data_IF_160876695717
#
_entry.id   IF_160876695717
#
_cell.length_a   1.000
_cell.length_b   1.000
_cell.length_c   1.000
_cell.angle_alpha   90.00
_cell.angle_beta   90.00
_cell.angle_gamma   90.00
#
_symmetry.space_group_name_H-M   'P 1'
#
loop_
_entity.id
_entity.type
_entity.pdbx_description
1 polymer ?
#
# COMPACT_ATOMS: atom_id res chain seq x y z
N UNK A 1 -57.52 21.57 -60.90
CA UNK A 1 -56.37 21.81 -61.63
C UNK A 1 -55.47 22.24 -60.50
N UNK A 2 -54.18 22.47 -60.77
CA UNK A 2 -52.97 22.69 -60.16
C UNK A 2 -52.54 21.47 -59.21
N UNK A 3 -51.55 21.09 -59.16
CA UNK A 3 -50.33 20.47 -58.29
C UNK A 3 -49.72 21.58 -58.03
N UNK A 4 -48.85 21.21 -57.39
CA UNK A 4 -47.57 21.68 -56.77
C UNK A 4 -47.48 21.71 -54.94
N UNK A 5 -46.70 21.13 -54.36
CA UNK A 5 -45.69 20.15 -54.50
C UNK A 5 -44.70 20.24 -52.96
N UNK A 6 -44.21 18.73 -52.85
CA UNK A 6 -43.33 18.02 -51.80
C UNK A 6 -42.94 18.71 -50.81
N UNK A 7 -42.96 18.20 -49.61
CA UNK A 7 -41.94 18.59 -48.43
C UNK A 7 -41.78 17.51 -47.91
N UNK A 8 -41.00 16.77 -47.39
CA UNK A 8 -40.73 15.61 -46.84
C UNK A 8 -40.01 15.82 -45.84
N UNK A 9 -39.99 16.18 -44.29
CA UNK A 9 -39.06 15.91 -43.59
C UNK A 9 -39.17 14.13 -42.80
N UNK A 10 -38.22 13.60 -43.13
CA UNK A 10 -37.89 12.15 -41.74
C UNK A 10 -37.07 12.53 -40.91
N UNK A 11 -37.75 11.98 -39.48
CA UNK A 11 -36.93 12.38 -38.30
C UNK A 11 -35.99 11.31 -38.72
N UNK A 12 -34.66 11.72 -38.58
CA UNK A 12 -32.87 9.99 -38.43
C UNK A 12 -33.23 10.16 -37.39
N UNK A 13 -33.99 9.25 -36.43
CA UNK A 13 -33.45 8.50 -35.48
C UNK A 13 -32.61 7.50 -35.59
N UNK A 14 -31.25 7.64 -35.13
CA UNK A 14 -30.26 7.13 -34.26
C UNK A 14 -30.26 6.45 -33.37
N UNK A 15 -30.87 5.25 -33.25
CA UNK A 15 -30.87 4.34 -32.32
C UNK A 15 -29.67 3.37 -32.81
N UNK A 16 -27.92 3.77 -32.53
CA UNK A 16 -26.97 3.13 -32.10
C UNK A 16 -27.19 2.18 -31.24
N UNK A 17 -27.66 1.23 -30.93
CA UNK A 17 -28.01 0.50 -29.58
C UNK A 17 -26.11 0.45 -29.35
N UNK A 18 -25.67 0.90 -28.57
CA UNK A 18 -24.69 0.84 -27.50
C UNK A 18 -25.09 -0.02 -26.91
N UNK A 19 -24.33 -1.61 -26.84
CA UNK A 19 -24.65 -2.13 -25.43
C UNK A 19 -23.07 -2.19 -25.17
N UNK A 20 -23.34 -1.67 -24.48
CA UNK A 20 -22.13 -0.90 -23.19
C UNK A 20 -22.43 -2.07 -22.32
N UNK A 21 -21.52 -3.33 -22.36
CA UNK A 21 -21.61 -4.44 -21.85
C UNK A 21 -20.68 -3.78 -20.50
N UNK A 22 -21.99 -3.41 -19.35
CA UNK A 22 -21.26 -3.83 -17.97
C UNK A 22 -21.34 -4.55 -17.83
N UNK A 23 -19.77 -5.76 -17.39
CA UNK A 23 -19.94 -6.55 -16.71
C UNK A 23 -19.53 -5.91 -15.58
N UNK A 24 -21.04 -5.89 -14.62
CA UNK A 24 -21.21 -5.64 -13.16
C UNK A 24 -20.55 -7.16 -12.70
N UNK A 25 -19.66 -7.44 -12.72
CA UNK A 25 -18.67 -8.30 -12.05
C UNK A 25 -19.74 -8.27 -10.43
N UNK A 26 -20.47 -9.63 -10.20
CA UNK A 26 -21.21 -9.76 -8.81
C UNK A 26 -19.77 -10.11 -7.59
N UNK A 27 -18.88 -8.76 -7.12
CA UNK A 27 -18.12 -8.81 -6.52
C UNK A 27 -18.56 -8.95 -4.93
N UNK A 28 -19.55 -8.59 -4.44
CA UNK A 28 -20.33 -8.96 -3.38
C UNK A 28 -20.12 -10.52 -2.91
N UNK A 29 -20.25 -11.15 -3.80
CA UNK A 29 -20.09 -13.00 -3.54
C UNK A 29 -18.45 -13.16 -3.45
N UNK A 30 -18.05 -12.91 -3.07
CA UNK A 30 -16.07 -13.27 -3.39
C UNK A 30 -16.03 -13.82 -1.71
N UNK A 31 -15.91 -15.07 -1.41
CA UNK A 31 -16.27 -15.80 0.10
C UNK A 31 -14.42 -15.70 0.46
N UNK A 32 -13.32 -15.68 -0.47
CA UNK A 32 -12.34 -15.93 0.09
C UNK A 32 -11.51 -14.57 -0.73
N UNK A 33 -9.95 -14.08 -0.56
CA UNK A 33 -9.16 -13.03 -1.49
C UNK A 33 -8.77 -13.22 -2.90
N UNK A 34 -9.18 -13.12 -3.75
CA UNK A 34 -8.17 -13.10 -4.90
C UNK A 34 -7.47 -12.69 -5.39
N UNK A 35 -6.56 -13.02 -6.35
CA UNK A 35 -5.76 -12.00 -6.85
C UNK A 35 -4.88 -12.85 -8.62
N UNK A 36 -5.43 -12.65 -9.34
CA UNK A 36 -5.50 -12.78 -10.98
C UNK A 36 -4.41 -12.29 -11.96
N UNK A 37 -4.55 -10.56 -11.55
CA UNK A 37 -4.09 -10.37 -12.66
C UNK A 37 -2.18 -9.65 -12.15
N UNK A 38 -1.61 -9.50 -10.64
CA UNK A 38 -0.16 -8.86 -10.32
C UNK A 38 0.41 -9.57 -10.24
N UNK A 39 1.34 -9.75 -10.72
CA UNK A 39 2.76 -10.84 -11.05
C UNK A 39 2.87 -10.68 -9.22
N UNK A 40 2.67 -11.03 -8.16
CA UNK A 40 3.13 -10.77 -6.79
C UNK A 40 2.87 -12.16 -6.21
N UNK A 41 3.53 -12.81 -5.33
CA UNK A 41 3.74 -14.09 -4.65
C UNK A 41 2.50 -14.70 -4.19
N UNK A 42 2.12 -16.00 -4.42
CA UNK A 42 0.87 -16.10 -3.79
C UNK A 42 0.60 -16.79 -2.84
N UNK A 43 1.77 -16.33 -2.01
CA UNK A 43 1.66 -16.81 -0.26
C UNK A 43 1.14 -15.22 -0.14
N UNK A 44 1.29 -14.02 -0.85
CA UNK A 44 0.74 -12.86 -0.53
C UNK A 44 -1.31 -12.84 0.47
N UNK A 45 -1.62 -13.55 -0.65
CA UNK A 45 -3.02 -14.34 -0.41
C UNK A 45 -3.19 -14.93 0.80
N UNK A 46 -1.94 -15.86 0.79
CA UNK A 46 -2.49 -17.02 2.09
C UNK A 46 -2.28 -16.85 3.26
N UNK A 47 -1.29 -15.37 3.46
CA UNK A 47 -0.68 -14.68 4.73
C UNK A 47 -1.39 -13.37 5.00
N UNK A 48 -0.93 -12.71 3.49
CA UNK A 48 -1.33 -10.83 4.05
C UNK A 48 -2.82 -10.83 4.22
N UNK A 49 -3.25 -10.88 2.73
CA UNK A 49 -4.37 -10.86 2.59
C UNK A 49 -5.63 -12.10 2.79
N UNK A 50 -6.06 -12.34 4.30
CA UNK A 50 -6.36 -13.42 4.71
C UNK A 50 -8.14 -13.03 4.44
N UNK A 51 -8.69 -14.54 5.32
CA UNK A 51 -10.46 -14.14 5.01
C UNK A 51 -10.87 -12.90 5.76
N UNK A 52 -10.22 -12.32 7.38
CA UNK A 52 -10.28 -11.11 7.73
C UNK A 52 -10.23 -9.67 7.36
N UNK A 53 -9.83 -10.14 6.16
CA UNK A 53 -9.70 -8.17 5.68
C UNK A 53 -11.12 -7.76 5.32
N UNK A 54 -11.49 -6.83 4.87
CA UNK A 54 -12.77 -6.37 4.84
C UNK A 54 -13.14 -6.61 3.20
N UNK A 55 -14.70 -6.55 3.53
CA UNK A 55 -15.08 -6.89 2.19
C UNK A 55 -13.96 -6.24 0.84
N UNK A 56 -14.80 -5.16 0.56
CA UNK A 56 -14.24 -3.75 -0.22
C UNK A 56 -13.05 -4.41 -0.56
N UNK A 57 -12.00 -5.41 0.07
CA UNK A 57 -10.60 -5.33 -0.30
C UNK A 57 -10.21 -6.96 -0.72
N UNK A 58 -11.56 -7.66 -0.55
CA UNK A 58 -11.05 -9.19 -1.26
C UNK A 58 -11.27 -9.39 -2.51
N UNK A 59 -11.49 -8.41 -3.33
CA UNK A 59 -11.10 -8.20 -4.53
C UNK A 59 -9.47 -7.76 -4.71
N UNK A 60 -8.68 -8.34 -4.90
CA UNK A 60 -7.23 -7.81 -4.37
C UNK A 60 -6.98 -6.78 -5.89
N UNK A 61 -6.97 -8.09 -6.92
CA UNK A 61 -6.51 -7.12 -8.21
C UNK A 61 -7.67 -5.33 -8.24
N UNK A 62 -8.94 -5.18 -7.81
CA UNK A 62 -9.85 -3.98 -7.85
C UNK A 62 -8.91 -3.19 -6.90
N UNK A 63 -9.12 -3.49 -5.50
CA UNK A 63 -8.05 -3.14 -4.60
C UNK A 63 -7.05 -2.50 -4.83
N UNK A 64 -5.85 -2.89 -5.68
CA UNK A 64 -4.83 -2.79 -6.24
C UNK A 64 -4.74 -1.75 -7.49
N UNK A 65 -5.73 -1.65 -8.18
CA UNK A 65 -5.93 -0.94 -8.93
C UNK A 65 -6.32 0.23 -8.52
N UNK A 66 -7.65 0.25 -7.11
CA UNK A 66 -7.88 1.37 -6.29
C UNK A 66 -7.13 2.29 -5.55
N UNK A 67 -5.72 1.85 -5.40
CA UNK A 67 -4.74 2.06 -4.78
C UNK A 67 -3.92 2.92 -5.69
N UNK A 68 -3.86 2.32 -6.49
CA UNK A 68 -2.63 2.70 -7.68
C UNK A 68 -3.64 4.61 -7.77
N UNK A 69 -4.75 4.25 -8.38
CA UNK A 69 -5.38 5.96 -8.97
C UNK A 69 -5.14 6.86 -8.04
N UNK A 70 -5.06 6.24 -6.55
CA UNK A 70 -4.85 7.13 -5.16
C UNK A 70 -3.23 7.73 -5.26
N UNK A 71 -2.48 7.02 -6.08
CA UNK A 71 -0.65 7.30 -6.10
C UNK A 71 -0.05 6.25 -5.36
N UNK A 72 -0.56 5.28 -4.58
CA UNK A 72 0.34 3.97 -4.18
C UNK A 72 1.02 3.91 -5.48
N UNK A 73 2.32 3.02 -5.20
CA UNK A 73 2.90 2.51 -6.07
C UNK A 73 3.20 0.91 -5.98
N UNK A 74 3.17 -0.35 -7.11
CA UNK A 74 3.28 -1.29 -6.78
C UNK A 74 3.72 -1.61 -7.63
N UNK A 75 5.50 -2.54 -7.68
CA UNK A 75 6.49 -3.34 -8.15
C UNK A 75 6.06 -4.55 -8.38
N UNK A 76 5.91 -4.98 -9.60
CA UNK A 76 5.67 -6.51 -10.23
C UNK A 76 6.71 -6.98 -9.91
N UNK A 77 7.00 -8.13 -9.67
CA UNK A 77 8.34 -9.40 -9.93
C UNK A 77 8.59 -9.83 -9.51
N UNK A 78 9.52 -10.73 -9.84
CA UNK A 78 10.33 -11.86 -8.66
C UNK A 78 11.70 -11.90 -8.71
N UNK A 79 12.50 -10.39 -8.85
CA UNK A 79 13.66 -9.75 -8.71
C UNK A 79 13.98 -8.66 -8.27
N UNK A 80 13.68 -8.55 -6.36
CA UNK A 80 13.54 -7.35 -5.99
C UNK A 80 14.76 -7.24 -5.39
N UNK A 81 15.17 -6.06 -5.26
CA UNK A 81 16.95 -6.27 -4.34
C UNK A 81 17.14 -6.80 -3.29
N UNK A 82 18.18 -7.07 -3.00
CA UNK A 82 18.75 -7.62 -0.96
C UNK A 82 18.92 -6.32 -0.66
N UNK A 83 17.92 -6.31 0.57
CA UNK A 83 18.50 -5.25 1.57
C UNK A 83 18.91 -5.69 2.59
N UNK A 84 19.99 -5.90 3.23
CA UNK A 84 20.75 -6.29 4.70
C UNK A 84 22.04 -6.03 4.88
N UNK A 85 22.38 -5.53 5.83
CA UNK A 85 23.52 -4.78 6.28
C UNK A 85 25.10 -6.35 6.41
N UNK A 86 25.93 -6.00 5.58
CA UNK A 86 26.87 -6.87 5.53
C UNK A 86 27.77 -7.49 6.48
N UNK A 87 27.67 -6.36 7.82
CA UNK A 87 28.22 -6.88 8.69
C UNK A 87 27.02 -7.75 9.95
N UNK A 88 26.08 -7.49 9.73
CA UNK A 88 25.00 -7.65 10.53
C UNK A 88 23.78 -8.81 9.96
N UNK A 89 23.20 -9.70 10.36
CA UNK A 89 22.12 -10.18 9.14
C UNK A 89 20.86 -9.21 9.91
N UNK A 90 20.70 -8.14 10.74
CA UNK A 90 20.24 -7.02 10.41
C UNK A 90 19.76 -5.97 8.99
N UNK A 91 18.50 -5.76 8.96
CA UNK A 91 18.68 -4.70 7.38
C UNK A 91 19.04 -3.46 8.10
N UNK A 92 19.45 -2.22 7.31
CA UNK A 92 19.55 -0.91 7.27
C UNK A 92 18.13 -0.58 8.09
N UNK A 93 18.46 0.51 9.22
CA UNK A 93 17.93 1.32 9.55
C UNK A 93 17.58 2.75 8.82
N UNK A 94 16.23 3.53 8.85
CA UNK A 94 16.09 4.92 8.10
C UNK A 94 15.11 6.19 8.85
N UNK A 95 15.47 6.90 8.82
CA UNK A 95 14.52 7.87 9.40
C UNK A 95 13.38 8.43 8.44
N UNK A 96 12.47 8.43 8.98
CA UNK A 96 11.58 8.50 7.56
C UNK A 96 10.56 9.67 7.68
N UNK A 97 10.11 10.80 7.32
CA UNK A 97 8.56 11.23 7.52
C UNK A 97 7.61 10.98 6.30
N UNK A 98 6.01 11.17 6.70
CA UNK A 98 5.38 9.95 6.26
C UNK A 98 4.27 11.54 5.96
N UNK A 99 3.38 11.61 4.66
CA UNK A 99 3.17 12.79 4.61
C UNK A 99 1.60 11.94 3.79
N UNK A 100 0.06 11.90 4.21
CA UNK A 100 -0.61 11.45 3.79
C UNK A 100 -1.14 11.72 2.53
N UNK A 101 -1.52 11.32 1.18
CA UNK A 101 -1.73 11.43 0.16
C UNK A 101 -3.35 10.75 0.34
N UNK A 102 -3.96 10.08 0.83
CA UNK A 102 -5.14 9.63 0.52
C UNK A 102 -5.71 8.72 1.56
N UNK A 103 -6.67 8.98 1.91
CA UNK A 103 -7.72 8.41 3.66
C UNK A 103 -8.59 8.09 3.37
N UNK A 104 -9.29 6.49 2.61
CA UNK A 104 -10.49 6.66 2.35
C UNK A 104 -12.16 7.31 3.41
N UNK A 105 -11.86 7.52 4.28
CA UNK A 105 -12.38 7.80 5.64
C UNK A 105 -12.82 9.74 5.85
N UNK A 106 -11.37 10.06 6.27
CA UNK A 106 -11.18 11.37 6.34
C UNK A 106 -10.41 12.21 5.14
N UNK A 107 -10.81 12.58 4.46
CA UNK A 107 -10.08 14.12 3.43
C UNK A 107 -9.25 14.99 4.17
N UNK A 108 -9.75 15.45 5.24
CA UNK A 108 -9.05 16.24 5.92
C UNK A 108 -7.46 15.83 6.38
N UNK A 109 -7.06 14.83 6.63
CA UNK A 109 -5.98 13.87 6.58
C UNK A 109 -5.25 13.91 4.90
N UNK A 110 -5.51 14.29 4.11
CA UNK A 110 -4.56 14.62 2.46
C UNK A 110 -3.89 15.54 3.37
N UNK A 111 -2.63 15.65 3.01
CA UNK A 111 -1.54 16.51 3.37
C UNK A 111 -0.51 16.54 4.51
N UNK A 112 -1.55 15.88 5.54
CA UNK A 112 -1.01 15.69 7.11
C UNK A 112 0.01 14.56 7.14
N UNK A 113 0.85 15.33 7.98
CA UNK A 113 2.12 14.85 8.18
C UNK A 113 1.97 13.86 9.50
N UNK A 114 2.21 12.60 9.67
CA UNK A 114 2.24 11.46 10.94
C UNK A 114 3.50 11.41 12.09
N UNK A 115 4.49 12.68 11.81
CA UNK A 115 5.46 12.85 12.46
C UNK A 115 6.88 11.80 11.56
N UNK A 116 7.62 11.09 12.22
CA UNK A 116 8.72 11.13 11.56
C UNK A 116 8.98 9.26 12.21
N UNK A 117 9.65 8.67 11.54
CA UNK A 117 9.60 7.46 12.05
C UNK A 117 11.30 6.94 12.19
N UNK A 118 11.68 5.58 12.96
CA UNK A 118 12.84 5.22 12.46
C UNK A 118 12.58 3.76 12.23
N UNK A 119 12.79 3.02 10.52
CA UNK A 119 12.35 1.93 10.14
C UNK A 119 13.51 0.89 9.72
N UNK A 120 13.36 0.02 10.51
CA UNK A 120 14.51 -0.79 9.92
C UNK A 120 13.72 -2.09 8.71
N UNK A 121 14.58 -2.33 7.58
CA UNK A 121 13.63 -2.64 6.21
C UNK A 121 15.02 -3.72 5.77
N UNK A 122 14.34 -5.35 6.00
CA UNK A 122 15.40 -6.02 5.28
C UNK A 122 14.69 -6.83 4.22
N UNK A 123 15.51 -7.32 3.11
CA UNK A 123 14.77 -8.05 1.91
C UNK A 123 15.95 -8.89 1.51
N UNK A 124 15.39 -10.31 1.63
CA UNK A 124 16.15 -11.43 1.74
C UNK A 124 15.83 -12.48 1.06
N UNK A 125 16.14 -13.03 0.43
CA UNK A 125 15.63 -14.67 -0.77
C UNK A 125 15.05 -15.56 0.53
N UNK A 126 14.34 -16.00 0.55
CA UNK A 126 13.90 -17.43 1.14
C UNK A 126 14.83 -18.53 0.56
N UNK A 127 14.34 -19.46 1.47
CA UNK A 127 15.76 -20.86 1.26
C UNK A 127 15.69 -21.61 0.16
N UNK A 128 14.34 -21.29 -0.41
CA UNK A 128 13.91 -21.68 -2.16
C UNK A 128 14.05 -20.68 -3.15
N UNK A 129 15.05 -20.09 -2.94
CA UNK A 129 15.34 -18.28 -3.70
C UNK A 129 14.44 -18.19 -4.85
N UNK A 130 13.15 -18.78 -5.10
CA UNK A 130 11.96 -17.85 -5.73
C UNK A 130 11.30 -17.25 -5.15
N UNK A 131 11.43 -17.24 -3.59
CA UNK A 131 10.57 -16.07 -3.52
C UNK A 131 11.59 -15.09 -2.39
N UNK A 132 10.98 -13.98 -2.27
CA UNK A 132 11.67 -12.96 -1.05
C UNK A 132 11.02 -12.39 -0.31
N UNK A 133 11.43 -12.52 0.78
CA UNK A 133 10.98 -12.01 2.19
C UNK A 133 11.13 -10.74 2.53
N UNK A 134 10.59 -10.02 3.47
CA UNK A 134 10.74 -8.95 4.13
C UNK A 134 10.68 -9.11 5.34
N UNK A 135 11.57 -8.16 6.42
CA UNK A 135 11.56 -7.98 7.80
C UNK A 135 11.61 -6.62 7.97
N UNK A 136 10.30 -6.11 8.59
CA UNK A 136 10.19 -4.49 8.86
C UNK A 136 9.92 -4.51 10.47
N UNK A 137 10.43 -3.22 11.20
CA UNK A 137 10.47 -3.15 12.03
C UNK A 137 10.14 -1.55 12.04
N UNK A 138 9.28 -0.68 13.04
CA UNK A 138 9.53 0.38 12.78
C UNK A 138 8.80 1.23 14.31
N UNK A 139 8.97 2.54 14.60
CA UNK A 139 8.63 3.28 15.46
C UNK A 139 8.82 4.83 15.51
N UNK A 140 7.38 5.11 15.95
CA UNK A 140 8.05 6.73 16.19
C UNK A 140 9.16 7.03 16.63
N UNK A 141 9.79 8.48 16.04
CA UNK A 141 10.58 9.12 17.03
C UNK A 141 10.44 10.64 17.21
N UNK A 142 10.84 11.39 18.17
CA UNK A 142 10.49 12.71 18.52
C UNK A 142 10.89 13.65 17.36
N UNK A 143 9.80 14.23 16.87
CA UNK A 143 9.91 15.33 15.92
C UNK A 143 9.81 17.13 16.26
N UNK A 144 10.47 17.72 16.53
CA UNK A 144 10.56 19.11 17.03
C UNK A 144 9.23 19.85 16.45
N UNK A 145 9.16 19.54 14.94
CA UNK A 145 8.31 20.45 14.73
C UNK A 145 6.71 19.30 14.36
N UNK A 146 6.65 18.43 15.05
CA UNK A 146 5.15 17.60 15.20
C UNK A 146 5.40 16.79 16.87
N UNK A 147 5.20 17.39 17.71
CA UNK A 147 5.25 17.06 19.29
C UNK A 147 4.71 16.86 19.69
N UNK A 148 3.31 16.20 19.06
CA UNK A 148 2.38 15.24 19.11
C UNK A 148 1.94 14.26 18.71
N UNK A 149 3.42 13.56 18.32
CA UNK A 149 4.30 12.44 17.82
C UNK A 149 5.11 12.54 18.73
N UNK A 150 5.50 11.96 20.25
CA UNK A 150 6.50 11.80 20.43
C UNK A 150 7.00 10.30 20.64
N UNK A 151 8.68 10.18 20.66
CA UNK A 151 8.89 8.83 20.13
C UNK A 151 8.40 7.65 20.93
N UNK A 152 8.13 6.61 20.48
CA UNK A 152 7.55 4.97 20.73
C UNK A 152 6.12 5.49 21.00
N UNK A 153 5.75 6.34 20.43
CA UNK A 153 3.70 6.61 20.74
C UNK A 153 3.49 5.54 19.32
N UNK A 154 3.98 5.25 18.40
CA UNK A 154 3.30 4.52 17.81
C UNK A 154 4.57 2.94 17.07
N UNK A 155 4.16 1.78 17.12
CA UNK A 155 5.50 1.10 16.34
C UNK A 155 4.81 0.00 16.09
N UNK A 156 5.55 -0.88 15.52
CA UNK A 156 5.24 -2.17 14.96
C UNK A 156 5.95 -2.98 14.22
N UNK A 157 5.78 -4.69 14.09
CA UNK A 157 6.56 -4.93 13.54
C UNK A 157 6.54 -6.37 12.62
N UNK A 158 6.98 -7.21 11.31
CA UNK A 158 6.44 -7.91 10.87
C UNK A 158 6.97 -8.85 9.64
N UNK A 159 7.15 -10.20 9.77
CA UNK A 159 7.66 -10.56 8.31
C UNK A 159 6.74 -10.26 6.83
N UNK A 160 6.68 -10.29 5.61
CA UNK A 160 6.34 -9.96 4.78
C UNK A 160 6.91 -10.60 3.43
N UNK A 161 6.46 -10.78 2.78
CA UNK A 161 6.40 -11.55 1.30
C UNK A 161 7.02 -10.04 0.21
N UNK A 162 8.07 -10.12 -0.75
CA UNK A 162 7.90 -9.05 -1.31
C UNK A 162 7.79 -9.40 -2.89
N UNK A 163 7.34 -8.54 -3.68
CA UNK A 163 7.53 -8.65 -5.10
C UNK A 163 8.44 -7.03 -5.71
N UNK A 164 9.05 -7.36 -7.06
CA UNK A 164 9.83 -6.50 -7.04
C UNK A 164 10.36 -6.66 -8.81
N UNK A 165 10.79 -5.47 -9.45
CA UNK A 165 11.53 -5.72 -10.67
C UNK A 165 12.68 -4.88 -10.72
N UNK A 166 13.64 -5.52 -11.84
CA UNK A 166 15.30 -4.71 -12.37
C UNK A 166 16.14 -4.70 -11.05
N UNK A 167 16.00 -5.15 -9.86
CA UNK A 167 16.93 -5.25 -9.38
C UNK A 167 17.21 -4.22 -8.57
N UNK A 168 16.02 -3.10 -8.44
CA UNK A 168 16.39 -2.10 -7.69
C UNK A 168 14.89 -1.45 -6.77
N UNK A 169 14.03 -1.96 -7.38
CA UNK A 169 12.79 -1.81 -6.94
C UNK A 169 11.37 -2.75 -6.38
N UNK A 170 10.99 -2.58 -5.32
CA UNK A 170 10.62 -3.63 -4.66
C UNK A 170 9.23 -3.03 -4.22
N UNK A 171 8.16 -4.05 -3.53
CA UNK A 171 6.97 -3.60 -2.96
C UNK A 171 6.67 -4.71 -1.84
N UNK A 172 6.98 -4.24 -0.32
CA UNK A 172 6.47 -5.20 0.38
C UNK A 172 5.20 -5.56 0.92
N UNK A 173 4.68 -6.66 0.90
CA UNK A 173 3.32 -7.04 1.83
C UNK A 173 3.68 -7.62 2.75
N UNK A 174 3.19 -7.04 3.92
CA UNK A 174 3.09 -7.07 5.42
C UNK A 174 1.52 -7.33 6.06
N UNK A 175 1.59 -7.91 7.13
CA UNK A 175 0.58 -8.05 8.10
C UNK A 175 1.03 -7.52 9.26
N UNK A 176 1.10 -6.68 10.20
CA UNK A 176 1.51 -6.71 11.07
C UNK A 176 0.29 -6.54 12.16
N UNK A 177 0.76 -7.83 13.34
CA UNK A 177 -0.30 -7.84 14.25
C UNK A 177 -0.36 -7.78 15.67
N UNK A 178 1.02 -6.94 15.61
CA UNK A 178 1.42 -6.07 17.25
C UNK A 178 1.45 -5.05 17.05
N UNK A 179 1.02 -3.98 16.28
CA UNK A 179 1.12 -2.80 15.79
C UNK A 179 0.29 -2.02 17.55
N UNK A 180 0.76 -0.92 17.82
CA UNK A 180 1.16 0.02 19.37
C UNK A 180 0.98 1.53 18.97
N UNK A 181 0.08 1.85 19.34
CA UNK A 181 -0.14 3.24 19.25
C UNK A 181 -0.77 3.94 20.88
N UNK A 182 0.37 4.34 21.42
CA UNK A 182 0.03 4.53 22.78
C UNK A 182 -0.27 3.53 23.57
N UNK A 183 -1.37 3.43 24.11
CA UNK A 183 -2.07 2.33 24.99
C UNK A 183 -3.51 1.19 23.58
N UNK A 184 -3.42 1.86 22.16
CA UNK A 184 -4.36 1.49 21.64
C UNK A 184 -3.32 -0.29 20.91
N UNK A 185 -3.51 -1.37 20.66
CA UNK A 185 -3.39 -2.39 20.03
C UNK A 185 -3.77 -1.96 18.84
N UNK A 186 -3.11 -3.06 17.71
CA UNK A 186 -4.03 -2.56 16.00
C UNK A 186 -3.15 -3.58 15.52
N UNK A 187 -3.74 -4.11 14.63
CA UNK A 187 -3.59 -4.81 13.18
C UNK A 187 -3.40 -4.15 11.97
N UNK A 188 -2.96 -4.03 11.22
CA UNK A 188 -2.76 -3.68 9.42
C UNK A 188 -2.52 -4.42 8.69
N UNK A 189 -3.05 -4.28 7.48
CA UNK A 189 -1.66 -4.43 6.44
C UNK A 189 -1.05 -3.35 5.94
N UNK A 190 0.30 -3.43 5.78
CA UNK A 190 0.85 -2.80 5.20
C UNK A 190 2.04 -3.29 3.83
N UNK A 191 1.57 -2.04 2.14
CA UNK A 191 2.04 -2.20 1.65
C UNK A 191 3.25 -0.96 1.53
N UNK A 192 4.35 -1.53 1.38
CA UNK A 192 5.54 -0.44 0.83
C UNK A 192 6.56 -0.39 -0.12
N UNK A 193 6.12 0.37 -0.97
CA UNK A 193 6.86 0.15 -2.01
C UNK A 193 8.19 0.96 -2.04
N UNK A 194 9.22 0.98 -3.15
CA UNK A 194 10.20 1.95 -3.00
C UNK A 194 11.24 1.29 -4.16
N UNK A 195 12.43 2.11 -3.68
CA UNK A 195 13.74 1.92 -4.56
C UNK A 195 15.00 2.14 -3.98
N UNK A 196 15.50 0.91 -3.83
CA UNK A 196 16.70 0.71 -3.23
C UNK A 196 18.01 0.42 -4.09
N UNK A 197 18.93 1.39 -4.64
CA UNK A 197 19.85 1.59 -5.20
C UNK A 197 21.02 1.98 -4.23
N UNK A 198 22.35 1.74 -5.09
CA UNK A 198 23.79 1.99 -4.62
C UNK A 198 23.91 3.53 -5.37
N UNK A 199 24.45 4.36 -4.38
CA UNK A 199 24.79 5.48 -5.07
C UNK A 199 26.29 5.63 -4.48
N UNK A 200 26.99 7.08 -5.71
CA UNK A 200 27.98 7.30 -5.41
C UNK A 200 28.69 7.28 -4.08
N UNK A 201 30.04 6.44 -4.16
CA UNK A 201 30.55 6.23 -3.32
C UNK A 201 30.27 4.92 -2.09
N UNK A 202 29.43 4.31 -3.05
CA UNK A 202 29.30 2.52 -2.31
C UNK A 202 28.48 2.45 -0.96
N UNK A 203 27.59 3.32 -0.83
CA UNK A 203 26.42 3.27 -0.03
C UNK A 203 25.24 2.98 -1.27
N UNK A 204 24.60 2.50 -0.46
CA UNK A 204 23.00 2.07 -0.36
C UNK A 204 22.13 3.43 0.03
N UNK A 205 21.01 4.04 -0.74
CA UNK A 205 20.13 4.92 -0.60
C UNK A 205 18.69 4.22 -0.64
N UNK A 206 17.53 4.37 0.36
CA UNK A 206 16.22 4.22 -0.22
C UNK A 206 15.46 5.29 -0.57
N UNK A 207 14.69 5.31 -1.80
CA UNK A 207 13.98 6.23 -2.45
C UNK A 207 12.88 6.33 -2.97
N UNK A 208 11.91 7.08 -3.16
CA UNK A 208 10.71 6.76 -3.37
C UNK A 208 9.68 6.49 -2.93
N UNK A 209 9.67 6.21 -1.59
CA UNK A 209 8.83 5.22 -0.79
C UNK A 209 7.26 5.59 -0.83
N UNK A 210 6.29 4.55 -1.53
CA UNK A 210 4.94 4.82 -0.61
C UNK A 210 4.44 4.09 0.04
N UNK A 211 3.82 4.08 0.65
CA UNK A 211 2.97 2.76 1.68
C UNK A 211 1.83 3.11 1.12
N UNK A 212 0.84 2.39 1.93
CA UNK A 212 -0.15 1.75 2.15
C UNK A 212 -0.76 1.12 3.17
N UNK A 213 -1.34 1.75 4.36
CA UNK A 213 -2.22 0.99 5.33
C UNK A 213 -3.43 0.99 4.85
N UNK A 214 -3.78 -0.37 5.72
CA UNK A 214 -5.65 -1.06 6.22
C UNK A 214 -5.40 -1.69 7.28
N UNK A 215 -6.32 -0.65 7.97
CA UNK A 215 -6.36 -0.95 9.02
C UNK A 215 -7.19 -2.41 9.16
N UNK A 216 -6.70 -3.33 9.91
CA UNK A 216 -7.65 -4.88 10.08
C UNK A 216 -8.86 -4.71 11.51
N UNK A 217 -8.04 -4.40 12.95
CA UNK A 217 -8.60 -4.02 13.86
C UNK A 217 -7.49 -3.35 14.88
N UNK A 218 -8.39 -2.58 15.67
CA UNK A 218 -7.86 -2.11 16.88
C UNK A 218 -8.86 -2.34 18.28
N UNK A 219 -7.87 -1.99 19.74
CA UNK A 219 -8.17 -2.34 21.00
C UNK A 219 -9.21 -1.13 20.87
N UNK A 220 -9.94 -0.95 21.87
CA UNK A 220 -10.64 0.36 22.86
C UNK A 220 -10.04 1.54 22.45
N UNK A 221 -10.42 2.23 21.94
CA UNK A 221 -9.83 3.74 21.59
C UNK A 221 -10.60 4.91 21.77
N UNK A 222 -10.86 5.26 23.36
CA UNK A 222 -11.73 6.19 23.85
C UNK A 222 -11.18 8.06 23.25
N UNK A 223 -10.10 7.62 22.46
CA UNK A 223 -9.82 9.38 22.00
C UNK A 223 -9.90 9.64 20.13
N UNK A 224 -10.30 8.31 19.62
CA UNK A 224 -10.40 7.91 18.75
C UNK A 224 -8.84 8.23 17.69
N UNK A 225 -8.05 8.14 18.45
CA UNK A 225 -6.56 8.09 17.59
C UNK A 225 -6.14 7.22 16.48
N UNK A 226 -6.47 5.94 16.73
CA UNK A 226 -5.93 4.95 15.39
C UNK A 226 -7.52 5.05 14.29
N UNK A 227 -6.73 4.85 13.13
CA UNK A 227 -7.74 4.55 12.21
C UNK A 227 -8.83 3.45 12.75
N UNK A 228 -9.97 3.34 11.96
CA UNK A 228 -11.08 2.51 12.53
C UNK A 228 -10.82 1.64 11.36
N UNK A 229 -11.10 0.21 11.18
CA UNK A 229 -11.06 -0.83 10.45
C UNK A 229 -11.26 -0.65 9.39
N UNK A 230 -11.46 -0.79 8.53
CA UNK A 230 -11.34 -0.79 6.99
C UNK A 230 -10.82 0.35 6.65
N UNK A 231 -10.21 1.21 7.14
CA UNK A 231 -9.88 2.62 6.44
C UNK A 231 -8.69 2.16 5.57
N UNK A 232 -8.18 3.13 4.24
CA UNK A 232 -7.17 2.75 3.83
C UNK A 232 -6.58 4.00 3.35
N UNK A 233 -5.41 3.88 4.06
CA UNK A 233 -4.38 5.57 3.96
C UNK A 233 -3.08 5.56 3.35
N UNK A 234 -3.29 6.25 2.13
CA UNK A 234 -1.78 6.25 1.45
C UNK A 234 -1.09 7.32 1.59
N UNK A 235 0.19 6.90 2.08
CA UNK A 235 1.31 7.82 2.10
C UNK A 235 2.40 8.01 1.23
N UNK A 236 3.05 9.10 1.29
CA UNK A 236 4.28 9.64 0.43
C UNK A 236 5.52 10.11 1.58
N UNK A 237 6.37 9.55 1.24
CA UNK A 237 7.68 9.30 2.19
C UNK A 237 8.16 10.87 1.65
N UNK A 238 9.29 11.50 2.38
CA UNK A 238 10.23 12.10 2.57
C UNK A 238 11.48 11.34 2.22
N UNK A 239 12.29 11.75 1.82
CA UNK A 239 13.53 10.93 1.18
C UNK A 239 14.31 10.75 2.66
N UNK A 240 14.07 9.33 2.66
CA UNK A 240 14.46 8.75 3.87
C UNK A 240 16.23 8.74 4.19
N UNK A 241 16.23 8.89 5.14
CA UNK A 241 17.33 8.98 5.49
C UNK A 241 18.31 7.91 6.78
N UNK A 242 19.44 7.82 5.83
CA UNK A 242 20.24 6.13 6.16
C UNK A 242 20.75 6.48 7.90
N UNK A 243 20.27 5.63 8.78
CA UNK A 243 21.11 5.60 9.70
C UNK A 243 22.47 4.92 10.23
N UNK A 244 23.21 5.35 10.63
CA UNK A 244 24.85 5.30 10.84
C UNK A 244 24.79 3.34 11.63
#
# INVERSE_FOLDING_TARGET
>A
MKNIGTFRFRPMYWSLLLLILANCEKFDDLPDPVLNRYDVPAEVLGRVFTADVPQNIRNVDEFFDRIKAQGMVIHEGNEPPVIYNRNNQSGPGFTIGNHCLYDSRNRDNEGFTYGKYQETIRIYPDRNQSIFLADIAYFSVSDPDFPEFPRGLDSGSGMGYVSGNQGSNFTIFIKITNGKYDLVDYSAIWIISGTYVEITGGQNELTDVTKCMIMLEKSEDLQDRVADRGTIRIFRDDAPERLP
#
